data_IF_195473656747
#
_entry.id   IF_195473656747
#
_cell.length_a   1.000
_cell.length_b   1.000
_cell.length_c   1.000
_cell.angle_alpha   90.00
_cell.angle_beta   90.00
_cell.angle_gamma   90.00
#
_symmetry.space_group_name_H-M   'P 1'
#
loop_
_entity.id
_entity.type
_entity.pdbx_description
1 polymer ?
#
# COMPACT_ATOMS: atom_id res chain seq x y z
N UNK A 1 17.92 -8.04 6.70
CA UNK A 1 18.03 -6.75 5.82
C UNK A 1 17.20 -5.41 6.58
N UNK A 2 18.41 -4.26 7.16
CA UNK A 2 17.73 -3.51 7.53
C UNK A 2 16.84 -2.88 7.10
N UNK A 3 15.69 -2.30 7.72
CA UNK A 3 14.43 -1.83 7.50
C UNK A 3 15.27 -0.46 7.33
N UNK A 4 14.99 -0.32 6.05
CA UNK A 4 15.47 1.27 5.46
C UNK A 4 14.21 2.01 5.48
N UNK A 5 14.16 3.38 5.43
CA UNK A 5 13.56 5.02 5.43
C UNK A 5 12.25 4.71 4.17
N UNK A 6 12.84 3.89 2.93
CA UNK A 6 11.63 3.54 2.06
C UNK A 6 10.84 2.45 2.59
N UNK A 7 11.01 1.60 3.45
CA UNK A 7 10.26 0.57 3.44
C UNK A 7 9.05 1.05 4.44
N UNK A 8 9.50 1.95 5.38
CA UNK A 8 8.81 2.82 6.26
C UNK A 8 8.20 3.69 5.08
N UNK A 9 8.36 4.55 4.47
CA UNK A 9 7.83 5.27 3.63
C UNK A 9 6.75 4.31 2.54
N UNK A 10 6.83 3.36 2.47
CA UNK A 10 6.09 2.29 1.56
C UNK A 10 4.68 2.04 2.09
N UNK A 11 5.32 1.55 3.86
CA UNK A 11 3.67 1.19 4.87
C UNK A 11 2.92 2.58 4.73
N UNK A 12 3.37 3.87 4.74
CA UNK A 12 2.61 4.98 5.21
C UNK A 12 1.74 5.38 3.45
N UNK A 13 2.57 5.33 2.49
CA UNK A 13 1.75 4.98 1.33
C UNK A 13 0.38 4.23 1.09
N UNK A 14 0.42 2.97 1.76
CA UNK A 14 -0.50 1.94 1.77
C UNK A 14 -1.53 2.59 2.34
N UNK A 15 -1.57 3.06 4.03
CA UNK A 15 -1.87 4.09 3.74
C UNK A 15 -3.07 4.98 3.81
N UNK A 16 -2.18 5.75 2.81
CA UNK A 16 -2.80 7.17 2.08
C UNK A 16 -3.13 6.73 1.20
N UNK A 17 -3.37 5.29 0.66
CA UNK A 17 -3.93 4.96 -0.81
C UNK A 17 -5.07 4.36 -0.10
N UNK A 18 -5.37 3.22 0.80
CA UNK A 18 -6.47 3.30 1.52
C UNK A 18 -7.58 4.42 2.10
N UNK A 19 -7.17 5.19 2.60
CA UNK A 19 -7.61 6.50 2.60
C UNK A 19 -8.18 7.21 1.16
N UNK A 20 -7.55 7.23 0.84
CA UNK A 20 -8.24 7.96 -0.95
C UNK A 20 -8.90 6.98 -1.82
N UNK A 21 -8.69 5.95 -1.15
CA UNK A 21 -9.82 4.73 -1.76
C UNK A 21 -11.40 4.94 -1.11
N UNK A 22 -11.12 5.23 0.23
CA UNK A 22 -12.55 5.89 1.35
C UNK A 22 -12.79 6.74 0.59
N UNK A 23 -11.67 8.02 0.76
CA UNK A 23 -12.62 9.11 0.36
C UNK A 23 -13.46 8.68 -1.01
N UNK A 24 -12.69 8.51 -1.93
CA UNK A 24 -13.42 8.45 -3.27
C UNK A 24 -14.86 7.30 -3.60
N UNK A 25 -14.65 6.39 -2.69
CA UNK A 25 -16.51 5.57 -2.31
C UNK A 25 -17.26 6.38 -2.03
N UNK A 26 -16.82 7.58 -0.89
CA UNK A 26 -17.82 8.70 -0.53
C UNK A 26 -19.01 9.38 -1.82
N UNK A 27 -17.77 10.01 -2.21
CA UNK A 27 -17.60 11.05 -3.73
C UNK A 27 -18.29 10.23 -4.91
N UNK A 28 -18.63 9.30 -4.86
CA UNK A 28 -18.31 7.72 -6.21
C UNK A 28 -18.21 8.07 -7.03
N UNK A 29 -16.61 8.21 -7.18
CA UNK A 29 -15.86 8.51 -8.29
C UNK A 29 -15.49 7.20 -8.65
N UNK A 30 -16.13 6.44 -9.76
CA UNK A 30 -15.66 4.99 -10.06
C UNK A 30 -14.28 4.38 -10.87
N UNK A 31 -13.90 5.13 -11.09
CA UNK A 31 -12.11 5.37 -11.72
C UNK A 31 -11.16 5.24 -10.65
N UNK A 32 -11.48 6.53 -9.82
CA UNK A 32 -10.40 6.73 -8.71
C UNK A 32 -10.74 5.60 -7.57
N UNK A 33 -11.61 5.38 -7.72
CA UNK A 33 -11.80 3.57 -7.01
C UNK A 33 -11.49 2.69 -7.24
N UNK A 34 -11.42 2.29 -8.44
CA UNK A 34 -10.62 0.93 -9.53
C UNK A 34 -9.16 1.44 -9.10
N UNK A 35 -8.90 2.47 -10.02
CA UNK A 35 -7.51 2.72 -10.09
C UNK A 35 -6.89 2.46 -8.09
N UNK A 36 -7.79 3.24 -7.22
CA UNK A 36 -7.00 3.23 -5.99
C UNK A 36 -7.10 1.52 -5.19
N UNK A 37 -8.37 0.99 -5.43
CA UNK A 37 -7.96 -0.40 -5.48
C UNK A 37 -6.81 -1.32 -5.58
N UNK A 38 -6.64 -1.22 -7.21
CA UNK A 38 -5.78 -1.92 -7.72
C UNK A 38 -4.18 -1.48 -7.21
N UNK A 39 -4.12 -0.22 -7.12
CA UNK A 39 -2.80 0.60 -6.64
C UNK A 39 -2.54 0.05 -5.10
N UNK A 40 -3.66 -0.39 -4.08
CA UNK A 40 -3.40 -1.03 -3.20
C UNK A 40 -3.23 -2.04 -2.80
N UNK A 41 -3.71 -3.15 -3.39
CA UNK A 41 -3.49 -4.36 -4.21
C UNK A 41 -1.80 -4.53 -4.03
N UNK A 42 -1.42 -3.82 -4.91
CA UNK A 42 -0.01 -3.87 -4.96
C UNK A 42 0.91 -3.65 -4.23
N UNK A 43 0.51 -2.38 -3.26
CA UNK A 43 1.39 -2.06 -2.89
C UNK A 43 0.93 -3.17 -1.10
N UNK A 44 -0.21 -3.22 -0.70
CA UNK A 44 0.04 -4.69 0.45
C UNK A 44 0.87 -6.03 -0.54
N UNK A 45 0.97 -6.11 -1.55
CA UNK A 45 1.35 -7.02 -1.72
C UNK A 45 3.34 -7.15 -2.05
N UNK A 46 3.21 -5.79 -2.12
CA UNK A 46 4.95 -5.22 -2.00
C UNK A 46 5.46 -4.97 -0.48
N UNK A 47 4.33 -4.49 0.50
CA UNK A 47 4.55 -4.44 1.91
C UNK A 47 4.91 -6.25 2.47
N UNK A 48 3.58 -7.41 1.88
CA UNK A 48 4.34 -8.50 2.21
C UNK A 48 4.90 -9.13 2.06
N UNK A 49 6.57 -8.30 1.17
CA UNK A 49 7.26 -9.25 0.60
C UNK A 49 8.57 -8.37 1.27
N UNK A 50 8.13 -7.29 1.73
CA UNK A 50 9.01 -6.42 2.86
C UNK A 50 9.02 -7.59 3.80
N UNK A 51 7.98 -7.69 4.76
CA UNK A 51 7.53 -8.09 5.56
C UNK A 51 8.33 -10.05 5.31
N UNK A 52 7.98 -9.85 4.38
CA UNK A 52 8.78 -11.66 4.12
C UNK A 52 10.41 -12.25 4.07
N UNK A 53 10.90 -10.91 3.42
CA UNK A 53 12.17 -10.90 3.46
C UNK A 53 12.78 -10.26 4.52
N UNK A 54 12.40 -9.72 5.30
CA UNK A 54 12.58 -8.72 6.35
C UNK A 54 12.71 -10.24 7.80
N UNK A 55 12.36 -11.08 7.39
CA UNK A 55 11.77 -12.40 8.79
C UNK A 55 12.27 -13.71 8.22
N UNK A 56 12.43 -13.79 6.78
CA UNK A 56 13.05 -14.89 5.90
C UNK A 56 14.54 -14.84 6.40
N UNK A 57 15.14 -13.77 7.13
CA UNK A 57 16.38 -13.56 7.38
C UNK A 57 17.68 -14.74 6.38
N UNK A 58 17.94 -14.20 5.21
CA UNK A 58 18.98 -14.57 4.14
C UNK A 58 20.46 -13.67 5.37
#
# INVERSE_FOLDING_TARGET
MKMNLFDFLMFVFTFLIALGVIRSIRVKNKFAIAFGLVSLAVFLFADGLIIYYATKGV
#
